data_IF_534006251712
#
_entry.id   IF_534006251712
#
_cell.length_a   1.000
_cell.length_b   1.000
_cell.length_c   1.000
_cell.angle_alpha   90.00
_cell.angle_beta   90.00
_cell.angle_gamma   90.00
#
_symmetry.space_group_name_H-M   'P 1'
#
loop_
_entity.id
_entity.type
_entity.pdbx_description
1 polymer ?
#
# COMPACT_ATOMS: atom_id res chain seq x y z
N UNK A 1 0.51 13.84 -9.59
CA UNK A 1 -0.26 12.99 -8.72
C UNK A 1 -0.99 12.27 -8.96
N UNK A 2 -0.71 10.67 -8.24
CA UNK A 2 -1.21 9.55 -8.58
C UNK A 2 -2.32 9.02 -7.25
N UNK A 3 -3.26 8.71 -7.55
CA UNK A 3 -3.92 7.57 -6.25
C UNK A 3 -3.62 6.31 -5.97
N UNK A 4 -2.59 6.22 -5.07
CA UNK A 4 -1.70 4.75 -4.83
C UNK A 4 -2.74 3.56 -4.89
N UNK A 5 -3.88 3.63 -4.18
CA UNK A 5 -5.00 2.50 -4.24
C UNK A 5 -5.34 2.08 -5.77
N UNK A 6 -5.66 2.99 -6.27
CA UNK A 6 -6.23 2.94 -7.73
C UNK A 6 -5.34 2.61 -8.55
N UNK A 7 -4.60 3.27 -8.98
CA UNK A 7 -2.96 3.37 -9.99
C UNK A 7 -3.84 4.64 -10.98
N UNK A 8 -5.03 5.26 -10.51
CA UNK A 8 -5.15 6.66 -11.64
C UNK A 8 -4.03 7.33 -11.35
N UNK A 9 -3.68 7.97 -12.48
CA UNK A 9 -2.92 9.61 -12.63
C UNK A 9 -4.32 10.49 -12.12
N UNK A 10 -4.20 11.55 -11.69
CA UNK A 10 -4.73 12.86 -11.22
C UNK A 10 -4.72 13.87 -11.88
N UNK A 11 -3.16 14.17 -11.74
CA UNK A 11 -2.27 15.72 -11.96
C UNK A 11 -0.92 14.59 -13.00
N UNK A 12 -0.72 15.41 -14.12
CA UNK A 12 0.58 15.45 -14.60
C UNK A 12 -0.01 15.23 -16.12
N UNK A 13 1.15 14.65 -16.98
CA UNK A 13 0.76 14.31 -18.44
C UNK A 13 0.00 13.29 -18.73
N UNK A 14 0.03 12.58 -18.01
CA UNK A 14 -0.55 10.99 -18.26
C UNK A 14 -2.19 11.33 -17.28
N UNK A 15 -2.50 12.59 -16.60
CA UNK A 15 -3.91 12.84 -15.96
C UNK A 15 -5.01 11.84 -16.81
N UNK A 16 -5.92 11.30 -16.24
CA UNK A 16 -6.72 10.51 -16.66
C UNK A 16 -6.50 8.70 -17.52
N UNK A 17 -5.21 8.62 -17.20
CA UNK A 17 -4.77 7.21 -17.50
C UNK A 17 -4.75 6.51 -16.21
N UNK A 18 -4.64 4.97 -16.30
CA UNK A 18 -4.17 3.76 -15.08
C UNK A 18 -3.45 3.25 -15.14
N UNK A 19 -2.84 3.13 -14.18
CA UNK A 19 -1.54 1.78 -14.50
C UNK A 19 -1.78 0.21 -14.23
N UNK A 20 -1.46 -0.79 -15.08
CA UNK A 20 -2.13 -2.14 -14.78
C UNK A 20 -1.88 -2.50 -13.35
N UNK A 21 -2.44 -3.05 -12.93
CA UNK A 21 -3.25 -3.88 -11.91
C UNK A 21 -1.93 -4.92 -11.22
N UNK A 22 -0.84 -4.94 -10.24
CA UNK A 22 -0.45 -6.11 -10.26
C UNK A 22 -0.66 -6.40 -9.27
N UNK A 23 -1.01 -8.32 -8.65
CA UNK A 23 -1.00 -8.73 -7.57
C UNK A 23 -0.61 -7.84 -6.00
N UNK A 24 -1.79 -7.61 -5.84
CA UNK A 24 -1.54 -6.78 -4.56
C UNK A 24 -2.39 -7.47 -2.69
N UNK A 25 -2.22 -6.86 -2.04
CA UNK A 25 -2.72 -7.58 -1.30
C UNK A 25 -3.12 -6.02 -0.02
N UNK A 26 -4.20 -5.57 0.13
CA UNK A 26 -4.55 -4.98 1.05
C UNK A 26 -4.73 -5.28 2.67
N UNK A 27 -3.81 -5.22 3.73
CA UNK A 27 -4.00 -5.78 4.75
C UNK A 27 -4.06 -4.28 6.39
N UNK A 28 -4.28 -4.42 6.98
CA UNK A 28 -4.10 -3.95 8.21
C UNK A 28 -2.86 -5.10 8.81
N UNK A 29 -1.97 -3.84 9.45
CA UNK A 29 -1.12 -4.56 9.89
C UNK A 29 -0.84 -5.65 11.05
N UNK A 30 -1.89 -5.42 11.84
CA UNK A 30 -2.57 -6.80 12.80
C UNK A 30 -2.54 -7.64 12.18
N UNK A 31 -3.68 -7.59 11.42
CA UNK A 31 -3.88 -8.73 10.59
C UNK A 31 -3.29 -9.69 9.96
N UNK A 32 -2.09 -8.91 8.87
CA UNK A 32 -1.07 -9.35 8.15
C UNK A 32 -0.02 -10.05 9.68
N UNK A 33 0.19 -9.51 10.24
CA UNK A 33 0.80 -10.37 11.68
C UNK A 33 0.35 -12.08 12.16
N UNK A 34 -0.97 -11.71 12.27
CA UNK A 34 -1.78 -12.95 11.96
C UNK A 34 -1.38 -14.22 11.19
N UNK A 35 -1.87 -13.58 9.97
CA UNK A 35 -1.05 -14.54 8.91
C UNK A 35 0.24 -14.55 8.72
N UNK A 36 0.76 -14.16 9.00
CA UNK A 36 2.36 -14.48 8.59
C UNK A 36 4.09 -13.62 9.86
N UNK A 37 3.06 -14.77 10.80
CA UNK A 37 3.90 -14.72 12.34
C UNK A 37 5.22 -14.11 12.13
N UNK A 38 5.88 -14.61 11.03
CA UNK A 38 7.28 -14.33 11.30
C UNK A 38 7.65 -12.66 10.62
N UNK A 39 6.60 -11.84 10.73
CA UNK A 39 6.90 -10.60 10.11
C UNK A 39 7.80 -9.90 11.37
N UNK A 40 8.46 -9.17 10.97
CA UNK A 40 9.12 -8.51 12.43
C UNK A 40 8.31 -6.74 12.36
N UNK A 41 8.10 -6.92 14.01
CA UNK A 41 6.81 -5.45 13.99
C UNK A 41 7.52 -4.40 14.45
N UNK A 42 7.82 -3.50 14.49
CA UNK A 42 8.62 -2.20 14.73
C UNK A 42 7.65 -1.06 15.29
N UNK A 43 7.92 -0.46 16.80
CA UNK A 43 6.41 -0.18 17.31
C UNK A 43 7.86 1.32 17.69
N UNK A 44 7.02 2.16 17.83
CA UNK A 44 7.88 3.95 18.26
C UNK A 44 8.69 3.62 19.59
N UNK A 45 9.66 4.01 19.21
CA UNK A 45 10.58 3.86 20.35
C UNK A 45 10.09 4.81 21.58
N UNK A 46 9.48 3.95 22.63
CA UNK A 46 9.35 4.98 23.60
C UNK A 46 10.36 5.35 24.60
N UNK A 47 11.11 6.54 24.91
CA UNK A 47 11.86 7.20 25.09
C UNK A 47 11.27 7.52 26.81
#
# INVERSE_FOLDING_TARGET
>A
LWQALTGQAVEGELSGERLERLSSHYSCWFAWSDFHPQTELYGAATG
#
